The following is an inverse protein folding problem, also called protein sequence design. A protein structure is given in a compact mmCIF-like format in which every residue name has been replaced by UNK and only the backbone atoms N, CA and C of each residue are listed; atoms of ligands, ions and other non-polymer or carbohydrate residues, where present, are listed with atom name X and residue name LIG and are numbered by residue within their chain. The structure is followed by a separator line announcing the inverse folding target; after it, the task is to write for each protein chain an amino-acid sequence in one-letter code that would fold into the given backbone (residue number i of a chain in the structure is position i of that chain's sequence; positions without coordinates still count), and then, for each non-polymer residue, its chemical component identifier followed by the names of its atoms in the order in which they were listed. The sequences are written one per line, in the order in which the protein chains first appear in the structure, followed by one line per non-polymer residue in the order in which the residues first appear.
data_IF_585934643754
#
_entry.id   IF_585934643754
#
_cell.length_a   1.000
_cell.length_b   1.000
_cell.length_c   1.000
_cell.angle_alpha   90.00
_cell.angle_beta   90.00
_cell.angle_gamma   90.00
#
_symmetry.space_group_name_H-M   'P 1'
#
loop_
_entity.id
_entity.type
_entity.pdbx_description
1 polymer ?
#
# COMPACT_ATOMS: atom_id res chain seq x y z
N UNK A 1 -60.28 -48.42 32.75
CA UNK A 1 -60.53 -47.72 31.61
C UNK A 1 -59.33 -46.16 32.12
N UNK A 2 -58.12 -46.44 31.73
CA UNK A 2 -57.53 -45.60 31.87
C UNK A 2 -57.33 -44.41 30.98
N UNK A 3 -57.47 -43.48 30.68
CA UNK A 3 -57.47 -42.12 29.63
C UNK A 3 -56.10 -41.86 29.90
N UNK A 4 -55.10 -41.85 28.51
CA UNK A 4 -54.47 -41.11 28.54
C UNK A 4 -54.47 -39.74 28.09
N UNK A 5 -53.99 -38.55 28.50
CA UNK A 5 -53.88 -37.12 27.97
C UNK A 5 -52.58 -37.15 27.42
N UNK A 6 -52.14 -36.86 26.05
CA UNK A 6 -51.23 -36.73 25.55
C UNK A 6 -50.89 -34.65 25.60
N UNK A 7 -50.01 -34.39 26.05
CA UNK A 7 -50.00 -32.99 25.97
C UNK A 7 -48.80 -32.78 24.66
N UNK A 8 -49.38 -31.86 23.93
CA UNK A 8 -48.34 -31.64 22.95
C UNK A 8 -47.56 -30.28 23.09
N UNK A 9 -46.60 -30.16 23.46
CA UNK A 9 -45.71 -29.01 23.79
C UNK A 9 -45.51 -28.59 22.39
N UNK A 10 -45.89 -27.57 22.23
CA UNK A 10 -45.61 -26.71 20.91
C UNK A 10 -44.22 -26.04 20.97
N UNK A 11 -42.94 -26.00 20.98
CA UNK A 11 -41.75 -25.39 20.81
C UNK A 11 -41.66 -24.20 19.85
N UNK A 12 -42.05 -23.21 20.20
CA UNK A 12 -41.79 -21.86 19.14
C UNK A 12 -40.45 -21.67 19.41
N UNK A 13 -39.93 -21.95 18.40
CA UNK A 13 -38.82 -21.15 17.81
C UNK A 13 -38.51 -19.89 17.76
N UNK A 14 -38.72 -18.60 18.39
CA UNK A 14 -38.63 -17.92 17.82
C UNK A 14 -36.90 -17.58 17.06
N UNK A 15 -37.09 -17.37 15.97
CA UNK A 15 -36.14 -16.69 14.88
C UNK A 15 -36.01 -15.05 14.67
N UNK A 16 -35.10 -14.92 16.32
CA UNK A 16 -34.32 -14.06 16.43
C UNK A 16 -32.75 -13.95 15.95
N UNK A 17 -31.96 -13.95 14.72
CA UNK A 17 -30.65 -14.42 14.67
C UNK A 17 -30.37 -13.54 13.06
N UNK A 18 -31.42 -12.22 12.32
CA UNK A 18 -31.19 -12.34 11.02
C UNK A 18 -30.86 -10.96 10.92
N UNK A 19 -30.85 -10.23 12.02
CA UNK A 19 -30.56 -8.36 11.94
C UNK A 19 -29.06 -7.91 12.53
N UNK A 20 -28.22 -8.92 12.69
CA UNK A 20 -27.17 -8.19 12.91
C UNK A 20 -26.25 -8.38 12.02
N UNK A 21 -26.11 -9.39 10.82
CA UNK A 21 -25.53 -9.52 9.98
C UNK A 21 -25.09 -8.51 9.04
N UNK A 22 -26.43 -7.62 8.69
CA UNK A 22 -26.63 -6.61 7.97
C UNK A 22 -25.49 -4.59 7.93
N UNK A 23 -25.40 -5.11 9.66
CA UNK A 23 -24.98 -3.69 10.04
C UNK A 23 -23.43 -3.94 10.19
N UNK A 24 -22.52 -4.76 9.76
CA UNK A 24 -21.21 -5.16 9.53
C UNK A 24 -20.89 -4.61 8.07
N UNK A 25 -21.45 -4.87 7.32
CA UNK A 25 -21.10 -4.57 5.48
C UNK A 25 -21.11 -3.15 5.70
N UNK A 26 -22.09 -2.03 6.40
CA UNK A 26 -21.76 -0.70 6.24
C UNK A 26 -20.70 -0.20 6.23
N UNK A 27 -19.80 -1.24 7.53
CA UNK A 27 -18.60 -0.38 8.18
C UNK A 27 -17.14 -0.60 6.86
N UNK A 28 -17.42 -2.20 6.46
CA UNK A 28 -16.01 -1.98 5.54
C UNK A 28 -16.28 -1.39 4.28
N UNK A 29 -17.07 -0.49 3.90
CA UNK A 29 -17.15 0.27 2.64
C UNK A 29 -16.67 1.40 2.34
N UNK A 30 -16.38 2.31 3.93
CA UNK A 30 -15.77 3.52 4.19
C UNK A 30 -14.09 3.46 4.11
N UNK A 31 -13.88 2.26 3.25
CA UNK A 31 -12.06 2.88 3.55
C UNK A 31 -12.12 2.77 1.46
N UNK A 32 -12.87 3.24 1.15
CA UNK A 32 -12.48 3.46 -0.14
C UNK A 32 -11.51 4.80 -0.15
N UNK A 33 -9.79 3.62 -1.02
CA UNK A 33 -8.94 4.65 -0.75
C UNK A 33 -9.01 5.77 -1.99
N UNK A 34 -9.16 7.76 -1.88
CA UNK A 34 -9.22 8.02 -2.74
C UNK A 34 -7.95 8.44 -3.58
N UNK A 35 -8.06 8.26 -4.83
CA UNK A 35 -6.94 8.47 -5.67
C UNK A 35 -7.30 9.86 -6.41
N UNK A 36 -6.36 10.87 -6.38
CA UNK A 36 -6.26 11.82 -7.17
C UNK A 36 -6.48 11.37 -8.78
N UNK A 37 -6.90 12.31 -9.51
CA UNK A 37 -6.60 12.21 -10.63
C UNK A 37 -6.08 11.79 -11.87
N UNK A 38 -4.88 11.61 -11.63
CA UNK A 38 -3.92 11.59 -12.09
C UNK A 38 -3.17 10.18 -12.48
N UNK A 39 -3.91 9.62 -11.84
CA UNK A 39 -3.94 7.71 -11.57
C UNK A 39 -4.51 7.70 -12.77
N UNK A 40 -5.24 7.99 -13.79
CA UNK A 40 -6.58 7.66 -14.14
C UNK A 40 -5.51 7.40 -15.75
N UNK A 41 -4.06 8.27 -15.76
CA UNK A 41 -3.53 8.11 -16.88
C UNK A 41 -2.71 7.02 -16.84
N UNK A 42 -2.26 6.55 -17.98
CA UNK A 42 -1.57 5.12 -18.38
C UNK A 42 0.03 5.50 -17.48
N UNK A 43 0.85 4.44 -17.52
CA UNK A 43 1.95 4.31 -16.62
C UNK A 43 2.35 4.86 -18.10
N UNK A 44 4.35 5.78 -17.74
CA UNK A 44 4.60 6.06 -18.65
C UNK A 44 5.68 5.24 -18.87
N UNK A 45 6.59 5.31 -20.21
CA UNK A 45 7.83 4.45 -20.06
C UNK A 45 8.93 4.31 -19.03
N UNK A 46 9.12 5.71 -18.50
CA UNK A 46 9.72 5.79 -17.22
C UNK A 46 9.59 5.06 -15.99
N UNK A 47 8.39 4.81 -15.82
CA UNK A 47 7.56 4.63 -14.38
C UNK A 47 7.58 2.50 -14.91
N UNK A 48 7.18 2.20 -16.13
CA UNK A 48 7.27 0.83 -16.78
C UNK A 48 8.77 0.33 -16.60
N UNK A 49 9.46 1.16 -16.82
CA UNK A 49 11.25 0.65 -16.96
C UNK A 49 11.86 0.69 -15.23
N UNK A 50 10.70 1.29 -13.87
CA UNK A 50 10.99 1.20 -12.94
C UNK A 50 10.44 -0.35 -12.36
N UNK A 51 9.00 -0.04 -12.62
CA UNK A 51 8.15 -1.24 -12.25
C UNK A 51 8.57 -3.23 -12.86
N UNK A 52 9.29 -3.10 -14.18
CA UNK A 52 9.81 -4.02 -14.39
C UNK A 52 11.32 -4.07 -13.93
N UNK A 53 12.16 -2.93 -13.58
CA UNK A 53 13.62 -3.30 -12.55
C UNK A 53 13.02 -4.37 -11.28
N UNK A 54 12.07 -3.62 -10.16
CA UNK A 54 11.64 -3.86 -9.67
C UNK A 54 10.77 -5.67 -9.28
N UNK A 55 10.59 -5.60 -10.03
CA UNK A 55 9.34 -6.87 -10.28
C UNK A 55 9.76 -7.93 -11.45
N UNK A 56 10.76 -7.76 -12.02
CA UNK A 56 11.07 -8.69 -13.54
C UNK A 56 10.15 -8.83 -14.07
N UNK A 57 10.04 -10.67 -14.32
CA UNK A 57 9.53 -11.16 -14.99
C UNK A 57 8.09 -11.37 -14.28
N UNK A 58 7.78 -10.71 -12.69
CA UNK A 58 6.66 -10.98 -12.12
C UNK A 58 5.57 -9.85 -12.14
N UNK A 59 6.40 -8.77 -13.10
CA UNK A 59 5.12 -7.60 -13.14
C UNK A 59 4.42 -7.82 -13.81
N UNK A 60 3.79 -8.52 -14.73
CA UNK A 60 2.83 -8.86 -14.96
C UNK A 60 1.31 -9.15 -13.83
N UNK A 61 1.93 -10.23 -13.55
CA UNK A 61 0.77 -11.47 -12.15
C UNK A 61 0.89 -10.44 -11.18
N UNK A 62 2.21 -9.95 -10.85
CA UNK A 62 1.84 -9.11 -9.48
C UNK A 62 1.20 -7.59 -9.77
N UNK A 63 1.42 -6.65 -10.86
CA UNK A 63 0.98 -5.58 -10.50
C UNK A 63 -0.34 -4.86 -11.83
N UNK A 64 0.28 -5.58 -13.22
CA UNK A 64 -0.06 -4.92 -14.22
C UNK A 64 -1.54 -5.73 -14.41
N UNK A 65 -2.00 -6.77 -14.16
CA UNK A 65 -2.81 -7.91 -13.62
C UNK A 65 -3.76 -7.22 -12.59
N UNK A 66 -3.38 -6.42 -11.85
CA UNK A 66 -4.31 -6.16 -10.66
C UNK A 66 -4.85 -4.69 -10.10
N UNK A 67 -5.63 -4.42 -10.76
CA UNK A 67 -6.13 -2.75 -11.06
C UNK A 67 -5.64 -1.89 -9.16
N UNK A 68 -5.72 -2.62 -8.48
CA UNK A 68 -5.57 -2.05 -7.38
C UNK A 68 -4.38 -1.46 -6.88
N UNK A 69 -3.57 -2.55 -7.52
CA UNK A 69 -1.54 -2.33 -6.85
C UNK A 69 -1.53 -1.25 -8.27
N UNK A 70 -2.02 -1.62 -9.61
CA UNK A 70 -1.86 -0.54 -10.65
C UNK A 70 -1.74 0.60 -9.51
N UNK A 71 -3.22 0.89 -9.53
CA UNK A 71 -3.50 2.98 -9.07
C UNK A 71 -2.58 2.96 -7.65
N UNK A 72 -2.14 1.92 -6.63
CA UNK A 72 -1.02 1.95 -5.60
C UNK A 72 0.10 2.86 -5.88
N UNK A 73 0.76 2.08 -7.54
CA UNK A 73 1.95 2.00 -7.21
C UNK A 73 2.09 3.71 -7.87
N UNK A 74 1.03 3.95 -9.24
CA UNK A 74 0.64 5.08 -9.84
C UNK A 74 1.10 5.98 -8.68
N UNK A 75 0.59 6.15 -7.42
CA UNK A 75 0.38 6.64 -6.69
C UNK A 75 0.99 7.22 -5.81
N UNK A 76 1.94 6.01 -5.14
CA UNK A 76 3.45 6.07 -4.92
C UNK A 76 4.05 7.04 -6.05
N UNK A 77 4.72 6.98 -7.18
CA UNK A 77 5.12 7.75 -8.22
C UNK A 77 4.95 8.60 -8.08
N UNK A 78 3.79 8.84 -8.31
CA UNK A 78 3.00 10.77 -8.77
C UNK A 78 3.07 11.36 -7.80
N UNK A 79 2.84 10.90 -6.51
CA UNK A 79 1.82 11.74 -5.39
C UNK A 79 2.56 11.78 -3.84
N UNK A 80 3.30 10.27 -3.70
CA UNK A 80 4.02 10.01 -2.77
C UNK A 80 5.25 10.34 -1.96
N UNK A 81 6.14 10.28 -3.21
CA UNK A 81 7.61 10.38 -2.97
C UNK A 81 7.82 11.85 -3.75
N UNK A 82 8.29 12.69 -2.40
CA UNK A 82 8.77 14.16 -2.65
C UNK A 82 10.67 13.73 -2.79
N UNK A 83 11.58 14.47 -3.59
CA UNK A 83 12.89 14.50 -3.11
C UNK A 83 12.90 15.84 -3.49
N UNK A 84 13.62 16.10 -2.41
CA UNK A 84 14.53 17.83 -1.92
C UNK A 84 15.95 17.57 -1.62
N UNK A 85 16.23 18.58 -1.90
CA UNK A 85 17.71 18.93 -0.84
C UNK A 85 17.59 19.67 0.38
N UNK A 86 18.28 19.82 1.22
CA UNK A 86 17.55 20.70 2.49
C UNK A 86 18.83 21.01 3.11
N UNK A 87 18.93 21.97 3.39
CA UNK A 87 20.79 22.58 4.11
C UNK A 87 20.26 22.36 5.61
N UNK A 88 20.17 21.64 6.30
CA UNK A 88 20.33 21.43 8.15
C UNK A 88 21.54 20.91 8.62
N UNK A 89 21.48 21.52 9.20
CA UNK A 89 22.83 21.90 10.37
C UNK A 89 22.52 19.99 11.55
N UNK A 90 21.13 19.64 11.02
CA UNK A 90 20.57 18.26 11.83
C UNK A 90 20.19 17.09 11.53
N UNK A 91 21.06 16.82 10.06
CA UNK A 91 20.74 15.76 8.94
C UNK A 91 20.99 14.64 9.73
N UNK A 92 21.92 14.52 10.93
CA UNK A 92 22.51 13.32 11.36
C UNK A 92 21.45 12.27 12.26
N UNK A 93 20.46 13.24 12.83
CA UNK A 93 18.91 12.17 13.26
C UNK A 93 18.04 11.77 12.14
N UNK A 94 18.44 11.83 10.99
CA UNK A 94 17.55 11.19 10.15
C UNK A 94 17.91 10.17 9.26
N UNK A 95 17.77 8.61 9.57
CA UNK A 95 18.41 7.49 8.95
C UNK A 95 18.42 7.76 7.27
N UNK A 96 19.37 7.18 7.27
CA UNK A 96 20.13 7.05 6.02
C UNK A 96 19.07 5.86 5.03
N UNK A 97 19.30 5.92 3.41
CA UNK A 97 18.82 5.69 2.38
C UNK A 97 19.31 3.92 2.70
N UNK A 98 20.73 3.55 3.18
CA UNK A 98 21.23 2.40 2.68
C UNK A 98 21.02 1.81 4.22
N UNK A 99 20.14 1.83 4.95
CA UNK A 99 19.49 1.75 6.26
C UNK A 99 18.25 0.52 5.76
N UNK A 100 18.03 1.05 4.74
CA UNK A 100 16.25 0.60 4.18
C UNK A 100 16.69 -0.60 3.37
N UNK A 101 16.12 -1.71 3.80
CA UNK A 101 16.66 -3.40 3.21
C UNK A 101 16.22 -3.06 1.80
N UNK A 102 16.53 -3.94 0.55
CA UNK A 102 16.38 -4.30 -0.83
C UNK A 102 15.16 -4.50 -0.80
N UNK A 103 13.77 -4.41 -1.69
CA UNK A 103 12.79 -5.18 -1.71
C UNK A 103 13.17 -6.36 -3.39
N UNK A 104 14.10 -7.65 -2.66
CA UNK A 104 14.47 -8.46 -3.41
C UNK A 104 13.13 -9.65 -3.67
N UNK A 105 12.01 -9.60 -3.30
CA UNK A 105 11.07 -10.62 -3.63
C UNK A 105 10.27 -10.85 -4.13
N UNK A 106 10.66 -10.51 -5.66
CA UNK A 106 10.29 -10.61 -6.89
C UNK A 106 11.42 -10.70 -8.11
N UNK A 107 12.39 -10.23 -7.35
CA UNK A 107 13.56 -9.98 -8.44
C UNK A 107 14.87 -9.86 -7.36
N UNK A 108 15.22 -11.23 -7.28
CA UNK A 108 16.70 -11.43 -6.71
C UNK A 108 17.87 -10.58 -7.36
N UNK A 109 18.24 -10.57 -8.52
CA UNK A 109 19.01 -9.75 -9.00
C UNK A 109 18.51 -8.40 -9.43
N UNK A 110 18.25 -7.51 -8.56
CA UNK A 110 18.19 -6.06 -8.34
C UNK A 110 19.55 -5.90 -7.94
N UNK A 111 19.68 -4.78 -9.03
CA UNK A 111 21.44 -3.94 -8.52
C UNK A 111 20.85 -2.36 -8.43
N UNK A 112 20.82 -2.06 -7.09
CA UNK A 112 20.46 -0.73 -6.77
C UNK A 112 21.76 0.34 -7.42
N UNK A 113 21.02 1.31 -8.63
CA UNK A 113 21.81 2.46 -8.99
C UNK A 113 22.39 3.23 -8.02
N UNK A 114 23.60 4.23 -8.81
CA UNK A 114 23.52 5.55 -8.22
C UNK A 114 22.50 6.03 -7.94
N UNK A 115 22.28 6.84 -6.74
CA UNK A 115 21.39 7.83 -6.10
C UNK A 115 21.03 9.00 -7.61
N UNK A 116 19.98 9.24 -8.11
CA UNK A 116 19.62 10.23 -9.07
C UNK A 116 18.21 10.79 -8.87
N UNK A 117 17.86 11.83 -8.31
CA UNK A 117 17.38 12.84 -7.90
C UNK A 117 15.79 12.53 -8.98
N UNK A 118 16.15 12.39 -10.28
CA UNK A 118 15.24 12.31 -11.22
C UNK A 118 15.05 11.10 -11.41
N UNK A 119 15.75 10.16 -11.48
CA UNK A 119 15.58 8.74 -11.58
C UNK A 119 15.15 7.47 -11.05
N UNK A 120 14.92 8.02 -9.48
CA UNK A 120 14.86 7.52 -8.29
C UNK A 120 13.68 6.47 -8.38
N UNK A 121 14.01 5.27 -8.02
CA UNK A 121 13.20 4.13 -8.31
C UNK A 121 12.53 3.65 -6.64
N UNK A 122 11.95 4.15 -6.31
CA UNK A 122 11.37 3.83 -4.68
C UNK A 122 10.88 2.16 -4.03
N UNK A 123 10.51 1.80 -5.53
CA UNK A 123 10.07 0.41 -5.07
C UNK A 123 11.04 -0.26 -5.35
N UNK A 124 12.64 0.09 -5.30
CA UNK A 124 13.34 -1.13 -4.75
C UNK A 124 13.97 -0.70 -3.32
N UNK A 125 13.26 -0.33 -2.75
CA UNK A 125 13.54 0.27 -1.31
C UNK A 125 12.23 -0.84 -0.68
N UNK A 126 12.77 -1.26 0.66
CA UNK A 126 11.47 -2.22 1.27
C UNK A 126 10.66 -1.03 2.65
N UNK A 127 10.70 0.04 1.47
CA UNK A 127 9.72 1.28 2.50
C UNK A 127 8.31 0.45 3.22
N UNK A 128 7.72 0.87 3.90
CA UNK A 128 6.23 1.30 4.56
C UNK A 128 5.69 2.24 3.70
N UNK A 129 5.29 1.43 2.60
CA UNK A 129 4.01 2.73 2.14
C UNK A 129 2.83 2.23 2.41
N UNK A 130 2.62 1.52 3.35
CA UNK A 130 0.76 1.56 4.39
C UNK A 130 1.06 2.34 5.18
N UNK A 131 2.26 2.57 6.17
CA UNK A 131 2.47 3.81 6.89
C UNK A 131 1.31 4.51 7.06
N UNK A 132 0.60 5.24 8.45
CA UNK A 132 0.13 6.35 8.39
C UNK A 132 0.79 7.28 8.49
N UNK A 133 1.94 7.70 9.00
CA UNK A 133 3.17 8.64 9.02
C UNK A 133 3.47 9.03 8.12
N UNK A 134 4.44 10.05 7.88
CA UNK A 134 5.25 10.52 6.75
C UNK A 134 6.49 9.93 7.22
N UNK A 135 7.40 9.29 6.40
CA UNK A 135 8.66 8.66 6.85
C UNK A 135 10.26 9.71 5.96
N UNK A 136 11.08 10.02 6.52
CA UNK A 136 12.21 10.57 5.73
C UNK A 136 12.90 9.76 5.83
N UNK A 137 14.37 9.74 5.00
CA UNK A 137 15.18 9.21 4.60
C UNK A 137 16.28 10.09 3.90
N UNK A 138 17.72 9.99 4.75
CA UNK A 138 18.76 10.82 3.86
C UNK A 138 19.31 10.20 2.85
N UNK A 139 19.75 10.66 2.02
CA UNK A 139 20.51 10.24 0.76
C UNK A 139 21.88 9.75 1.28
N UNK A 140 22.82 8.69 1.35
CA UNK A 140 23.74 8.65 2.18
C UNK A 140 25.04 9.64 1.24
N UNK A 141 26.22 10.24 2.48
CA UNK A 141 27.09 11.65 1.52
C UNK A 141 26.24 12.44 1.02
N UNK A 142 25.05 12.97 1.21
CA UNK A 142 24.49 13.96 0.58
C UNK A 142 23.38 14.84 1.47
N UNK A 143 23.11 16.00 1.11
CA UNK A 143 21.90 16.23 1.66
C UNK A 143 20.77 16.68 1.04
N UNK A 144 20.23 15.43 0.14
CA UNK A 144 19.00 15.41 -0.33
C UNK A 144 17.97 14.16 0.93
N UNK A 145 16.86 14.41 0.83
CA UNK A 145 15.95 14.00 1.81
C UNK A 145 15.19 13.37 0.54
N UNK A 146 14.60 12.10 1.08
CA UNK A 146 13.44 11.30 0.32
C UNK A 146 12.48 11.85 1.60
N UNK A 147 11.02 11.84 1.11
CA UNK A 147 10.09 11.67 1.79
C UNK A 147 9.04 10.85 1.36
N UNK A 148 8.56 9.89 1.86
CA UNK A 148 7.07 8.80 1.62
C UNK A 148 6.33 9.13 2.53
N UNK A 149 5.27 10.60 1.93
CA UNK A 149 3.99 10.73 2.05
C UNK A 149 3.23 9.33 2.72
N UNK A 150 2.05 9.47 3.64
CA UNK A 150 1.26 8.79 4.00
C UNK A 150 -0.12 8.24 2.96
N UNK A 151 -0.68 7.53 2.37
CA UNK A 151 -1.91 7.22 1.77
C UNK A 151 -2.68 8.57 2.94
N UNK A 152 -3.29 9.31 1.95
CA UNK A 152 -4.57 9.41 2.14
C UNK A 152 -5.98 8.77 2.13
N UNK A 153 -6.16 8.95 3.42
CA UNK A 153 -7.14 7.57 3.67
C UNK A 153 -8.79 8.85 3.97
N UNK A 154 -10.01 8.76 3.29
CA UNK A 154 -11.23 9.90 3.40
C UNK A 154 -11.78 8.79 3.86
#
# INVERSE_FOLDING_TARGET
MKKTIFFFSILVFSSFGALTAQNNIKKQTDWITHYPDNINIPFTNSELAKLKMAYGNQLENQILDRPVRVNDVKDIFRNRIIIYQENIKHLTKIPLLSQVPIFTIYNDKISIPVFDKNNFNPLLYNFNFFSKTKQIYRVDNTNFLIVIKPRELK
#
